data_IF_901498158323
#
_entry.id   IF_901498158323
#
_cell.length_a   1.000
_cell.length_b   1.000
_cell.length_c   1.000
_cell.angle_alpha   90.00
_cell.angle_beta   90.00
_cell.angle_gamma   90.00
#
_symmetry.space_group_name_H-M   'P 1'
#
loop_
_entity.id
_entity.type
_entity.pdbx_description
1 polymer ?
#
# COMPACT_ATOMS: atom_id res chain seq x y z
N UNK A 1 -13.47 17.79 9.11
CA UNK A 1 -11.86 17.20 8.04
C UNK A 1 -12.46 15.32 8.51
N UNK A 2 -12.99 14.73 7.81
CA UNK A 2 -12.56 13.13 8.19
C UNK A 2 -11.33 12.61 8.27
N UNK A 3 -11.15 11.69 8.86
CA UNK A 3 -9.86 10.80 8.94
C UNK A 3 -9.19 10.42 7.65
N UNK A 4 -10.35 9.82 7.18
CA UNK A 4 -9.24 9.23 5.63
C UNK A 4 -8.96 10.73 4.90
N UNK A 5 -9.36 10.91 4.70
CA UNK A 5 -9.07 12.68 4.20
C UNK A 5 -7.90 13.33 4.46
N UNK A 6 -7.56 13.38 5.99
CA UNK A 6 -6.02 13.66 6.47
C UNK A 6 -4.94 12.50 6.32
N UNK A 7 -5.30 11.24 6.66
CA UNK A 7 -4.45 10.20 5.68
C UNK A 7 -4.05 10.31 4.44
N UNK A 8 -4.90 10.14 3.64
CA UNK A 8 -5.35 10.28 2.03
C UNK A 8 -3.88 11.48 1.97
N UNK A 9 -4.43 12.99 2.53
CA UNK A 9 -3.77 13.79 1.83
C UNK A 9 -2.22 14.17 2.76
N UNK A 10 -1.83 12.83 3.39
CA UNK A 10 -0.59 12.98 4.39
C UNK A 10 -0.64 13.77 5.64
N UNK A 11 -1.31 14.70 6.07
CA UNK A 11 -1.18 15.62 7.34
C UNK A 11 -1.27 14.60 8.82
N UNK A 12 -1.31 13.52 8.44
CA UNK A 12 -0.81 12.06 9.86
C UNK A 12 0.71 12.04 10.03
N UNK A 13 1.62 12.72 8.77
CA UNK A 13 2.95 12.58 8.96
C UNK A 13 3.45 11.63 8.34
N UNK A 14 4.57 11.00 7.88
CA UNK A 14 5.37 10.26 7.05
C UNK A 14 5.54 9.10 8.25
N UNK A 15 5.87 9.33 9.09
CA UNK A 15 6.17 8.04 9.96
C UNK A 15 5.02 6.97 10.72
N UNK A 16 3.96 7.67 10.95
CA UNK A 16 2.84 7.60 11.32
C UNK A 16 2.01 6.96 10.07
N UNK A 17 1.95 7.46 9.04
CA UNK A 17 1.21 7.00 7.97
C UNK A 17 2.17 5.59 7.53
N UNK A 18 3.60 5.57 7.00
CA UNK A 18 4.40 4.64 7.27
C UNK A 18 4.45 3.45 7.69
N UNK A 19 4.96 3.78 9.18
CA UNK A 19 4.94 2.39 10.14
C UNK A 19 3.33 1.83 10.42
N UNK A 20 2.30 2.88 10.61
CA UNK A 20 1.15 2.47 11.55
C UNK A 20 0.19 1.83 10.50
N UNK A 21 0.23 2.26 9.17
CA UNK A 21 -0.76 1.84 7.74
C UNK A 21 -0.24 1.14 7.08
N UNK A 22 1.10 1.81 6.71
CA UNK A 22 1.77 0.72 5.59
C UNK A 22 1.90 -0.79 5.97
N UNK A 23 2.93 -0.50 7.16
CA UNK A 23 3.34 -2.04 7.69
C UNK A 23 2.60 -2.35 8.74
N UNK A 24 2.13 -1.38 9.91
CA UNK A 24 1.15 -2.42 10.68
C UNK A 24 -0.39 -2.62 9.82
N UNK A 25 -1.08 -1.84 8.94
CA UNK A 25 -1.82 -2.92 8.69
C UNK A 25 -2.09 -3.75 7.10
N UNK A 26 -0.65 -3.35 6.45
CA UNK A 26 -0.44 -4.39 5.57
C UNK A 26 0.22 -5.51 6.57
N UNK A 27 0.69 -5.70 7.51
CA UNK A 27 0.53 -7.12 8.01
C UNK A 27 -0.41 -7.49 8.44
N UNK A 28 -1.18 -6.97 9.42
CA UNK A 28 -2.20 -7.55 9.57
C UNK A 28 -3.07 -8.07 8.26
N UNK A 29 -3.47 -7.19 7.20
CA UNK A 29 -3.83 -7.92 6.58
C UNK A 29 -3.37 -9.05 5.38
N UNK A 30 -1.97 -9.15 5.19
CA UNK A 30 -1.50 -10.50 5.05
C UNK A 30 -1.97 -11.84 6.17
N UNK A 31 -1.52 -10.87 7.64
CA UNK A 31 -1.94 -12.57 8.31
C UNK A 31 -3.70 -13.04 8.14
N UNK A 32 -4.23 -12.09 7.79
CA UNK A 32 -5.72 -12.28 7.62
C UNK A 32 -5.58 -13.20 6.48
N UNK A 33 -5.28 -12.44 5.75
CA UNK A 33 -5.28 -13.54 4.16
C UNK A 33 -4.47 -15.32 4.19
N UNK A 34 -3.47 -14.95 5.34
CA UNK A 34 -2.58 -16.30 5.72
C UNK A 34 -3.41 -17.34 6.10
N UNK A 35 -4.81 -16.52 7.25
CA UNK A 35 -5.76 -17.57 7.56
C UNK A 35 -6.89 -18.17 7.28
N UNK A 36 -7.04 -17.19 6.01
CA UNK A 36 -8.23 -17.33 5.42
C UNK A 36 -8.54 -18.26 3.89
N UNK A 37 -6.60 -18.61 3.95
CA UNK A 37 -6.34 -18.86 2.72
C UNK A 37 -7.21 -20.66 2.77
N UNK A 38 -7.49 -21.19 3.62
CA UNK A 38 -8.02 -22.62 3.72
C UNK A 38 -9.25 -22.48 3.27
N UNK A 39 -10.03 -21.55 3.51
CA UNK A 39 -11.48 -21.33 3.11
C UNK A 39 -12.31 -21.17 1.66
N UNK A 40 -11.34 -21.01 0.96
CA UNK A 40 -11.40 -21.29 -0.33
C UNK A 40 -11.03 -20.15 -1.94
N UNK A 41 -10.90 -20.75 -2.90
CA UNK A 41 -10.44 -19.28 -3.95
C UNK A 41 -11.94 -18.17 -4.13
N UNK A 42 -13.07 -18.34 -3.57
CA UNK A 42 -13.81 -17.08 -3.38
C UNK A 42 -13.13 -15.60 -2.33
N UNK A 43 -12.82 -16.63 -1.29
CA UNK A 43 -12.32 -15.36 -0.53
C UNK A 43 -10.83 -15.08 -1.22
N UNK A 44 -10.40 -15.72 -1.10
CA UNK A 44 -9.05 -15.39 -1.79
C UNK A 44 -9.07 -14.36 -2.72
N UNK A 45 -10.17 -14.51 -3.69
CA UNK A 45 -10.44 -13.49 -4.41
C UNK A 45 -10.60 -11.96 -4.08
N UNK A 46 -11.56 -12.45 -2.89
CA UNK A 46 -12.42 -10.98 -2.17
C UNK A 46 -11.08 -10.18 -1.53
N UNK A 47 -10.25 -11.33 -0.92
CA UNK A 47 -9.38 -10.47 0.04
C UNK A 47 -7.77 -9.85 -1.14
N UNK A 48 -7.82 -10.40 -1.96
CA UNK A 48 -6.61 -9.72 -2.89
C UNK A 48 -7.19 -8.86 -3.54
N UNK A 49 -8.66 -8.45 -4.11
CA UNK A 49 -8.91 -7.30 -4.17
C UNK A 49 -8.87 -6.03 -3.34
N UNK A 50 -9.31 -6.60 -1.86
CA UNK A 50 -9.11 -6.00 -0.54
C UNK A 50 -7.82 -5.36 -0.76
N UNK A 51 -6.94 -6.22 -0.66
CA UNK A 51 -4.97 -5.78 -0.30
C UNK A 51 -5.11 -5.09 -1.27
N UNK A 52 -5.25 -5.27 -2.50
CA UNK A 52 -4.81 -4.24 -4.06
C UNK A 52 -5.29 -3.14 -3.61
N UNK A 53 -6.36 -3.00 -3.12
CA UNK A 53 -7.31 -1.61 -3.11
C UNK A 53 -6.83 -0.88 -1.83
N UNK A 54 -6.53 -1.76 -1.12
CA UNK A 54 -5.74 -0.77 0.14
C UNK A 54 -3.75 -0.46 -0.01
N UNK A 55 -3.58 -1.30 -0.47
CA UNK A 55 -2.07 -0.95 -0.71
C UNK A 55 -2.11 0.65 -2.39
N UNK A 56 -3.31 0.27 -2.94
CA UNK A 56 -2.71 1.55 -3.53
C UNK A 56 -3.10 2.88 -3.07
N UNK A 57 -3.97 2.81 -2.22
CA UNK A 57 -4.34 4.03 -1.62
C UNK A 57 -3.42 4.29 -0.32
N UNK A 58 -2.51 3.48 0.25
CA UNK A 58 -1.77 4.14 1.61
C UNK A 58 -0.25 4.24 0.64
N UNK A 59 0.01 3.62 -0.84
CA UNK A 59 0.77 4.42 -1.49
C UNK A 59 0.86 5.74 -2.28
N UNK A 60 -0.64 5.72 -2.19
CA UNK A 60 -0.83 7.61 -2.26
C UNK A 60 -0.62 8.49 -1.33
N UNK A 61 -0.86 7.95 -0.21
CA UNK A 61 -1.04 8.72 1.31
C UNK A 61 0.32 8.94 1.23
N UNK A 62 1.19 7.52 1.02
CA UNK A 62 2.91 7.95 1.79
C UNK A 62 3.29 8.69 0.89
N UNK A 63 2.94 8.84 -0.38
CA UNK A 63 3.48 9.85 -1.14
C UNK A 63 3.09 11.31 -1.33
N UNK A 64 2.23 11.51 -0.63
CA UNK A 64 1.16 12.85 0.10
C UNK A 64 2.44 12.82 1.07
N UNK A 65 2.59 12.21 2.02
CA UNK A 65 3.02 12.63 3.35
C UNK A 65 4.51 12.93 3.23
N UNK A 66 5.16 11.70 2.21
CA UNK A 66 6.42 12.35 2.16
C UNK A 66 6.76 13.60 1.39
N UNK A 67 5.61 14.17 -0.02
CA UNK A 67 5.61 15.60 -0.47
C UNK A 67 5.73 16.75 0.89
N UNK A 68 4.92 16.67 1.98
CA UNK A 68 4.78 17.49 2.81
C UNK A 68 5.92 17.32 3.99
N UNK A 69 6.66 16.46 4.13
CA UNK A 69 7.43 15.74 4.93
C UNK A 69 8.80 16.89 4.74
N UNK A 70 8.84 17.78 6.33
CA UNK A 70 9.42 18.74 6.86
C UNK A 70 10.86 18.09 7.70
N UNK A 71 11.10 16.98 7.59
CA UNK A 71 12.24 16.76 8.01
C UNK A 71 13.74 16.03 7.21
N UNK A 72 14.51 14.80 7.88
CA UNK A 72 15.79 14.85 7.37
C UNK A 72 14.87 14.52 6.10
N UNK A 73 15.61 15.52 4.56
CA UNK A 73 15.07 14.87 2.93
C UNK A 73 15.61 13.21 3.01
N UNK A 74 16.62 12.58 3.69
CA UNK A 74 16.84 11.22 3.27
C UNK A 74 15.39 10.49 3.15
N UNK A 75 14.73 10.43 4.26
CA UNK A 75 13.15 9.71 4.71
C UNK A 75 12.63 10.48 3.09
N UNK A 76 12.33 11.49 2.79
CA UNK A 76 11.13 12.09 2.23
C UNK A 76 11.69 11.24 0.53
N UNK A 77 12.97 10.95 0.42
CA UNK A 77 13.43 10.53 -0.92
C UNK A 77 13.35 8.86 -0.91
N UNK A 78 13.71 8.15 -0.09
CA UNK A 78 13.71 6.90 0.53
C UNK A 78 12.02 6.51 0.04
N UNK A 79 11.51 7.23 1.17
CA UNK A 79 9.46 6.84 0.68
C UNK A 79 9.09 7.12 -0.86
N UNK A 80 9.53 8.10 -1.81
CA UNK A 80 9.16 8.37 -2.92
C UNK A 80 9.61 7.58 -3.74
N UNK A 81 10.85 6.65 -3.66
CA UNK A 81 11.42 6.14 -4.26
C UNK A 81 11.29 4.20 -4.17
N UNK A 82 10.57 4.10 -3.01
CA UNK A 82 9.91 3.23 -2.73
C UNK A 82 8.74 2.68 -3.05
N UNK A 83 7.83 3.99 -3.20
CA UNK A 83 6.59 4.01 -4.07
C UNK A 83 6.95 3.93 -5.25
N UNK A 84 7.47 4.38 -5.84
CA UNK A 84 8.26 4.44 -7.38
C UNK A 84 7.87 2.87 -7.89
N UNK A 85 9.38 2.15 -7.55
CA UNK A 85 9.87 0.88 -7.80
C UNK A 85 8.39 0.06 -7.49
N UNK A 86 7.47 0.23 -6.24
CA UNK A 86 6.47 -1.18 -5.98
C UNK A 86 5.47 -0.45 -7.13
N UNK A 87 4.95 0.54 -7.70
CA UNK A 87 4.39 0.89 -8.98
C UNK A 87 4.92 0.23 -9.97
N UNK A 88 6.05 0.30 -10.38
CA UNK A 88 6.70 -0.54 -11.42
C UNK A 88 6.54 -1.80 -11.38
N UNK A 89 6.74 -2.45 -10.06
CA UNK A 89 6.72 -4.00 -9.48
C UNK A 89 5.34 -4.28 -9.97
N UNK A 90 4.01 -3.69 -9.48
CA UNK A 90 2.73 -3.79 -9.34
C UNK A 90 2.63 -3.88 -11.16
N UNK A 91 2.71 -2.55 -12.02
CA UNK A 91 2.55 -2.96 -13.26
C UNK A 91 3.29 -4.19 -13.78
N UNK A 92 4.20 -4.12 -13.93
CA UNK A 92 5.21 -5.78 -14.15
C UNK A 92 4.60 -6.98 -14.02
N UNK A 93 3.78 -7.04 -12.78
CA UNK A 93 3.08 -8.14 -12.47
C UNK A 93 1.90 -8.39 -13.10
N UNK A 94 1.19 -7.34 -13.21
CA UNK A 94 0.16 -7.27 -14.03
C UNK A 94 -0.31 -7.85 -15.67
N UNK A 95 1.47 -6.84 -16.16
CA UNK A 95 1.72 -7.66 -17.11
C UNK A 95 1.70 -9.49 -17.63
N UNK A 96 2.44 -9.33 -16.76
CA UNK A 96 3.49 -10.71 -16.72
C UNK A 96 1.73 -12.03 -16.63
N UNK A 97 0.99 -11.60 -15.64
CA UNK A 97 -0.64 -12.50 -15.47
C UNK A 97 -1.31 -12.48 -16.57
N UNK A 98 -1.29 -11.35 -17.34
CA UNK A 98 -1.87 -11.14 -18.45
C UNK A 98 -1.49 -12.03 -20.10
N UNK A 99 -0.36 -11.76 -19.86
CA UNK A 99 0.46 -13.02 -20.70
C UNK A 99 0.32 -14.29 -20.62
N UNK A 100 0.66 -14.92 -18.66
CA UNK A 100 -0.29 -16.14 -18.80
C UNK A 100 -1.00 -16.69 -18.68
N UNK A 101 -2.02 -16.00 -19.42
CA UNK A 101 -3.61 -16.15 -19.63
C UNK A 101 -4.25 -16.50 -20.93
N UNK A 102 -2.90 -15.90 -21.87
CA UNK A 102 -3.17 -15.99 -23.54
C UNK A 102 -2.27 -17.46 -23.89
#
# INVERSE_FOLDING_TARGET
MNFFSQLKNGDLGLAKTFWLYWIGAGFLLNLISFVADPLGPIFAIVLAVINLSYNMFIMFACWNAATKYKGPKIWKWLMKTVVVLLVIAIILAVIFVGISMI
#
